data_IF_828356068554
#
_entry.id   IF_828356068554
#
_cell.length_a   1.000
_cell.length_b   1.000
_cell.length_c   1.000
_cell.angle_alpha   90.00
_cell.angle_beta   90.00
_cell.angle_gamma   90.00
#
_symmetry.space_group_name_H-M   'P 1'
#
loop_
_entity.id
_entity.type
_entity.pdbx_description
1 polymer ?
#
# COMPACT_ATOMS: atom_id res chain seq x y z
N UNK A 1 6.30 -9.72 -7.74
CA UNK A 1 7.14 -9.16 -6.12
C UNK A 1 6.03 -9.21 -5.42
N UNK A 2 6.45 -9.14 -3.94
CA UNK A 2 5.60 -8.50 -3.01
C UNK A 2 6.41 -7.44 -2.18
N UNK A 3 5.64 -6.52 -2.31
CA UNK A 3 6.68 -4.97 -1.61
C UNK A 3 6.57 -5.35 -0.13
N UNK A 4 7.95 -4.92 -0.07
CA UNK A 4 7.90 -5.46 1.56
C UNK A 4 6.93 -4.55 2.37
N UNK A 5 6.65 -4.61 3.20
CA UNK A 5 5.78 -3.93 4.35
C UNK A 5 6.65 -2.82 5.56
N UNK A 6 6.33 -1.80 5.58
CA UNK A 6 6.89 -0.58 6.46
C UNK A 6 6.57 -1.10 7.80
N UNK A 7 7.25 -0.86 8.77
CA UNK A 7 7.37 -1.16 9.98
C UNK A 7 6.13 -0.23 10.36
N UNK A 8 5.54 -1.24 11.37
CA UNK A 8 4.26 -0.55 12.45
C UNK A 8 3.94 0.55 12.68
N UNK A 9 5.44 0.89 13.52
CA UNK A 9 5.68 1.95 14.53
C UNK A 9 6.11 3.01 14.42
N UNK A 10 6.91 2.90 13.31
CA UNK A 10 6.97 4.41 12.68
C UNK A 10 5.54 4.67 11.49
N UNK A 11 4.66 4.16 11.22
CA UNK A 11 3.95 4.74 10.60
C UNK A 11 2.90 5.63 10.85
N UNK A 12 2.57 6.75 9.80
CA UNK A 12 2.23 7.39 10.06
C UNK A 12 0.46 7.41 10.87
N UNK A 13 -0.21 8.14 11.68
CA UNK A 13 -1.70 7.63 12.06
C UNK A 13 -2.85 7.19 10.36
N UNK A 14 -2.54 7.83 9.77
CA UNK A 14 -3.65 7.72 8.93
C UNK A 14 -3.37 6.08 8.13
N UNK A 15 -2.02 5.91 7.86
CA UNK A 15 -1.52 4.68 7.51
C UNK A 15 -1.93 3.23 8.37
N UNK A 16 -1.53 3.67 9.52
CA UNK A 16 -1.76 3.04 10.79
C UNK A 16 -3.04 2.36 10.90
N UNK A 17 -3.79 3.40 11.15
CA UNK A 17 -5.38 2.73 10.96
C UNK A 17 -5.99 2.40 10.00
N UNK A 18 -5.34 1.95 8.53
CA UNK A 18 -6.10 1.74 7.36
C UNK A 18 -6.54 2.63 6.33
N UNK A 19 -6.51 3.99 7.17
CA UNK A 19 -7.55 5.05 6.15
C UNK A 19 -6.77 5.54 4.78
N UNK A 20 -5.23 5.14 4.95
CA UNK A 20 -4.62 5.50 3.78
C UNK A 20 -3.66 4.25 3.12
N UNK A 21 -3.24 4.14 2.29
CA UNK A 21 -2.38 3.29 1.48
C UNK A 21 -1.08 3.25 2.42
N UNK A 22 -0.51 1.99 2.63
CA UNK A 22 0.94 2.42 3.75
C UNK A 22 1.69 2.64 3.03
N UNK A 23 1.83 2.70 1.37
CA UNK A 23 3.13 2.99 1.15
C UNK A 23 2.99 4.54 0.60
N UNK A 24 2.11 5.05 -0.20
CA UNK A 24 1.80 6.61 -0.95
C UNK A 24 1.22 7.24 -0.35
N UNK A 25 0.58 6.87 0.91
CA UNK A 25 -0.14 7.59 1.93
C UNK A 25 -1.67 8.59 1.16
N UNK A 26 -1.81 7.81 -0.27
CA UNK A 26 -3.13 8.00 -0.99
C UNK A 26 -4.05 7.91 0.33
N UNK A 27 -5.58 8.51 0.48
CA UNK A 27 -6.43 8.59 1.05
C UNK A 27 -7.39 7.26 0.72
N UNK A 28 -7.97 6.12 1.47
CA UNK A 28 -8.64 5.09 1.45
C UNK A 28 -10.35 5.23 1.72
N UNK A 29 -10.49 6.18 1.99
CA UNK A 29 -11.60 6.71 2.64
C UNK A 29 -12.94 6.44 1.83
N UNK A 30 -12.33 6.85 0.57
CA UNK A 30 -13.13 7.17 -0.60
C UNK A 30 -13.34 5.76 -1.36
N UNK A 31 -12.19 5.03 -1.61
CA UNK A 31 -12.20 3.84 -2.45
C UNK A 31 -11.69 2.75 -1.53
N UNK A 32 -12.26 1.84 -1.68
CA UNK A 32 -12.08 0.39 -0.87
C UNK A 32 -10.77 0.15 -1.30
N UNK A 33 -10.11 0.20 0.03
CA UNK A 33 -8.88 -0.41 0.39
C UNK A 33 -8.64 -1.72 -0.33
N UNK A 34 -7.24 -2.23 -0.47
CA UNK A 34 -7.10 -3.50 -0.55
C UNK A 34 -6.15 -4.05 0.02
N UNK A 35 -5.81 -5.37 0.98
CA UNK A 35 -5.38 -5.77 2.42
C UNK A 35 -4.32 -5.78 1.40
N UNK A 36 -2.82 -5.57 1.90
CA UNK A 36 -1.46 -5.35 1.88
C UNK A 36 -1.25 -6.44 2.93
N UNK A 37 -1.05 -6.80 4.09
CA UNK A 37 -1.20 -7.83 4.77
C UNK A 37 -0.89 -6.87 6.32
N UNK A 38 0.19 -7.62 7.08
CA UNK A 38 -0.20 -7.04 8.59
C UNK A 38 1.27 -6.65 9.07
N UNK A 39 1.48 -5.41 8.75
CA UNK A 39 2.45 -4.19 9.00
C UNK A 39 2.85 -5.33 10.50
N UNK A 40 4.42 -5.06 10.72
CA UNK A 40 5.14 -5.30 12.39
C UNK A 40 6.29 -4.20 12.62
N UNK A 41 5.82 -4.07 13.87
CA UNK A 41 6.59 -2.82 14.55
C UNK A 41 6.23 -2.87 16.18
N UNK A 42 7.26 -2.38 16.97
CA UNK A 42 7.39 -2.39 18.08
C UNK A 42 7.55 -0.95 18.58
N UNK A 43 6.79 -0.78 19.81
CA UNK A 43 7.40 0.78 20.60
C UNK A 43 7.44 -0.11 21.82
N UNK A 44 9.11 -0.10 22.41
CA UNK A 44 9.40 -1.09 23.56
C UNK A 44 8.80 -2.06 23.90
N UNK A 45 7.85 -2.50 25.11
CA UNK A 45 7.33 -4.00 25.20
C UNK A 45 5.97 -3.89 24.41
N UNK A 46 5.24 -3.21 23.45
CA UNK A 46 4.11 -2.73 23.29
C UNK A 46 4.19 -3.30 21.54
N UNK A 47 3.21 -4.49 20.76
CA UNK A 47 3.09 -4.55 19.67
C UNK A 47 2.13 -3.60 18.93
N UNK A 48 2.54 -3.20 18.16
CA UNK A 48 2.32 -2.34 16.91
C UNK A 48 1.75 -2.89 16.12
N UNK A 49 1.69 -4.38 15.49
CA UNK A 49 1.49 -4.82 14.26
C UNK A 49 -0.18 -4.62 14.08
N UNK A 50 -0.33 -4.31 12.92
CA UNK A 50 -1.44 -3.92 12.38
C UNK A 50 -1.92 -4.32 11.05
N UNK A 51 -3.25 -4.91 10.32
CA UNK A 51 -3.47 -4.99 9.52
C UNK A 51 -3.40 -3.62 8.97
N UNK A 52 -2.57 -3.82 7.28
CA UNK A 52 -2.99 -2.23 6.73
C UNK A 52 -3.30 -2.56 5.37
N UNK A 53 -3.58 -1.29 4.43
CA UNK A 53 -4.20 -1.01 2.97
C UNK A 53 -3.31 -0.25 2.75
N UNK A 54 -3.48 -1.26 0.77
CA UNK A 54 -2.74 -0.54 -0.07
C UNK A 54 -4.08 -0.22 -1.17
N UNK A 55 -3.79 0.82 -2.13
CA UNK A 55 -4.55 0.94 -3.08
C UNK A 55 -4.82 -0.05 -3.80
N UNK A 56 -6.42 0.05 -4.69
CA UNK A 56 -7.20 -0.94 -5.39
C UNK A 56 -6.33 -0.11 -6.60
N UNK A 57 -6.94 -1.43 -7.69
CA UNK A 57 -5.83 -1.13 -8.68
C UNK A 57 -6.18 -0.13 -9.40
N UNK A 58 -5.74 0.79 -10.02
CA UNK A 58 -6.20 1.94 -10.89
C UNK A 58 -6.20 2.86 -10.17
N UNK A 59 -5.52 2.85 -8.86
CA UNK A 59 -5.90 4.25 -7.98
C UNK A 59 -4.46 4.58 -7.27
N UNK A 60 -3.96 5.74 -6.88
CA UNK A 60 -2.72 5.78 -6.25
C UNK A 60 -1.57 5.62 -6.79
N UNK A 61 -0.45 4.51 -5.71
CA UNK A 61 -0.02 3.73 -6.44
C UNK A 61 -0.17 2.26 -7.06
N UNK A 62 -1.31 2.01 -7.15
CA UNK A 62 -1.63 0.81 -8.00
C UNK A 62 -2.27 0.70 -8.87
N UNK A 63 -1.54 1.83 -9.78
CA UNK A 63 -1.31 1.91 -11.21
C UNK A 63 -1.04 0.39 -11.41
N UNK A 64 -1.47 0.19 -12.44
CA UNK A 64 -1.41 -1.15 -13.19
C UNK A 64 -0.09 -1.87 -13.19
N UNK A 65 0.37 -2.97 -13.81
CA UNK A 65 1.49 -3.76 -13.73
C UNK A 65 2.01 -3.04 -15.27
N UNK A 66 3.42 -2.15 -14.75
CA UNK A 66 4.41 -1.92 -15.09
C UNK A 66 4.02 -0.69 -17.15
N UNK A 67 4.03 0.22 -16.52
CA UNK A 67 4.27 0.88 -17.77
C UNK A 67 5.68 0.89 -18.18
N UNK A 68 5.66 -0.65 -18.37
CA UNK A 68 7.34 -1.06 -18.88
C UNK A 68 7.34 -2.66 -20.16
N UNK A 69 5.77 -2.51 -20.44
CA UNK A 69 5.69 -3.87 -21.37
C UNK A 69 5.24 -3.31 -22.52
N UNK A 70 4.78 -1.94 -23.03
CA UNK A 70 4.36 -1.79 -24.21
C UNK A 70 4.78 -0.47 -25.04
N UNK A 71 5.94 -0.68 -24.50
CA UNK A 71 7.06 0.07 -25.98
C UNK A 71 6.66 -1.00 -26.95
N UNK A 72 5.66 -0.87 -27.67
CA UNK A 72 5.43 -0.48 -28.93
C UNK A 72 4.80 -1.70 -30.40
N UNK A 73 4.22 -0.75 -31.18
CA UNK A 73 2.85 -1.43 -31.74
C UNK A 73 2.43 -2.15 -32.37
N UNK A 74 1.32 -2.60 -32.57
CA UNK A 74 0.77 -3.36 -33.95
C UNK A 74 1.17 -2.26 -35.34
N UNK A 75 1.91 -2.85 -35.75
CA UNK A 75 2.21 -2.47 -37.57
C UNK A 75 1.71 -3.51 -38.69
N UNK A 76 1.00 -3.18 -39.31
CA UNK A 76 0.13 -4.42 -40.32
C UNK A 76 0.94 -5.25 -41.40
#
# INVERSE_FOLDING_TARGET
MKRELPDAASLPRPRYSGWACVWCGHSLMNVMGVPAGRAHGWIGAHDMSVEVFQCPPGVGCATGPDEAALEHPAEC
#
